data_IF_012505217462
#
_entry.id   IF_012505217462
#
_cell.length_a   1.000
_cell.length_b   1.000
_cell.length_c   1.000
_cell.angle_alpha   90.00
_cell.angle_beta   90.00
_cell.angle_gamma   90.00
#
_symmetry.space_group_name_H-M   'P 1'
#
loop_
_entity.id
_entity.type
_entity.pdbx_description
1 polymer ?
#
# COMPACT_ATOMS: atom_id res chain seq x y z
N UNK A 1 -0.92 10.11 7.39
CA UNK A 1 -1.60 8.84 6.88
C UNK A 1 -0.52 7.44 6.24
N UNK A 2 -0.47 6.44 6.45
CA UNK A 2 0.17 5.26 6.02
C UNK A 2 -0.46 4.38 4.63
N UNK A 3 0.24 3.91 3.65
CA UNK A 3 -0.68 3.01 2.82
C UNK A 3 0.80 1.76 2.56
N UNK A 4 -0.23 1.24 1.96
CA UNK A 4 1.17 0.10 1.18
C UNK A 4 1.89 0.51 0.21
N UNK A 5 2.93 0.15 -0.23
CA UNK A 5 3.40 0.40 -0.71
C UNK A 5 3.47 -0.33 -2.15
N UNK A 6 3.25 -0.21 -3.27
CA UNK A 6 3.25 -1.08 -4.55
C UNK A 6 4.33 -1.58 -5.16
N UNK A 7 5.31 -0.93 -4.79
CA UNK A 7 6.44 -1.10 -5.57
C UNK A 7 7.55 -1.89 -5.08
N UNK A 8 7.53 -2.09 -3.72
CA UNK A 8 7.97 -3.05 -2.89
C UNK A 8 7.12 -4.63 -3.29
N UNK A 9 5.77 -4.51 -3.07
CA UNK A 9 4.91 -5.78 -2.83
C UNK A 9 4.87 -6.56 -4.37
N UNK A 10 4.48 -5.60 -5.08
CA UNK A 10 4.23 -6.32 -6.81
C UNK A 10 5.35 -7.35 -7.13
N UNK A 11 6.53 -7.39 -6.68
CA UNK A 11 7.56 -8.34 -6.68
C UNK A 11 7.73 -9.56 -6.42
N UNK A 12 6.86 -9.38 -5.49
CA UNK A 12 6.64 -10.67 -5.14
C UNK A 12 5.28 -11.86 -5.79
N UNK A 13 4.58 -10.85 -6.33
CA UNK A 13 3.93 -12.03 -7.58
C UNK A 13 4.11 -12.23 -8.61
N UNK A 14 3.63 -13.23 -8.74
CA UNK A 14 3.51 -14.31 -10.33
C UNK A 14 2.64 -13.99 -11.22
N UNK A 15 2.27 -14.54 -12.66
CA UNK A 15 1.18 -14.56 -13.20
C UNK A 15 0.13 -15.72 -12.86
N UNK A 16 0.80 -16.78 -12.16
CA UNK A 16 -0.14 -17.22 -11.37
C UNK A 16 -1.03 -16.77 -10.42
N UNK A 17 -0.28 -15.92 -9.65
CA UNK A 17 -1.59 -15.27 -8.45
C UNK A 17 -2.01 -14.20 -9.08
N UNK A 18 -1.68 -13.62 -10.60
CA UNK A 18 -2.63 -12.63 -11.05
C UNK A 18 -4.17 -13.93 -11.12
N UNK A 19 -3.85 -14.96 -11.73
CA UNK A 19 -4.65 -15.46 -12.86
C UNK A 19 -5.85 -16.21 -11.45
N UNK A 20 -5.04 -16.67 -10.43
CA UNK A 20 -5.76 -17.04 -8.98
C UNK A 20 -6.60 -16.24 -8.25
N UNK A 21 -6.32 -14.74 -8.52
CA UNK A 21 -6.99 -13.85 -7.97
C UNK A 21 -6.49 -13.38 -6.73
N UNK A 22 -4.94 -13.58 -6.36
CA UNK A 22 -4.65 -13.15 -5.29
C UNK A 22 -4.40 -11.50 -5.20
N UNK A 23 -3.72 -11.39 -6.40
CA UNK A 23 -3.35 -9.47 -7.04
C UNK A 23 -4.22 -9.54 -7.94
N UNK A 24 -4.69 -8.56 -8.10
CA UNK A 24 -5.21 -7.40 -9.04
C UNK A 24 -4.05 -6.26 -9.52
N UNK A 25 -3.48 -6.55 -10.63
CA UNK A 25 -2.85 -5.86 -10.92
C UNK A 25 -3.38 -4.33 -11.75
N UNK A 26 -4.96 -3.98 -12.21
CA UNK A 26 -5.39 -3.02 -12.19
C UNK A 26 -5.93 -2.13 -11.40
N UNK A 27 -6.30 -2.79 -10.54
CA UNK A 27 -7.02 -2.44 -9.49
C UNK A 27 -5.90 -2.39 -8.08
N UNK A 28 -4.28 -2.76 -8.44
CA UNK A 28 -3.58 -2.54 -7.65
C UNK A 28 -3.67 -3.17 -6.02
N UNK A 29 -4.81 -4.08 -5.57
CA UNK A 29 -5.44 -4.99 -4.73
C UNK A 29 -5.08 -5.89 -4.86
N UNK A 30 -4.51 -6.48 -3.62
CA UNK A 30 -4.61 -8.15 -3.12
C UNK A 30 -5.55 -8.74 -1.73
N UNK A 31 -5.35 -9.78 -2.39
CA UNK A 31 -6.44 -10.89 -1.11
C UNK A 31 -5.20 -11.53 -0.18
N UNK A 32 -5.55 -11.05 1.11
CA UNK A 32 -4.93 -12.22 1.81
C UNK A 32 -5.31 -12.88 3.12
N UNK A 33 -5.17 -14.09 3.72
CA UNK A 33 -5.94 -14.64 4.17
C UNK A 33 -5.24 -14.34 6.20
N UNK A 34 -6.06 -13.48 6.71
CA UNK A 34 -5.84 -13.29 8.26
C UNK A 34 -5.14 -13.77 8.61
N UNK A 35 -5.49 -15.17 9.13
CA UNK A 35 -5.31 -16.31 9.80
C UNK A 35 -3.60 -16.53 9.61
N UNK A 36 -3.15 -16.34 7.86
CA UNK A 36 -2.01 -16.78 7.82
C UNK A 36 -0.79 -15.40 8.39
N UNK A 37 -1.19 -14.95 9.22
CA UNK A 37 -0.33 -13.49 9.37
C UNK A 37 -0.50 -13.30 10.33
N UNK A 38 -1.78 -13.57 11.30
CA UNK A 38 -1.64 -13.44 12.66
C UNK A 38 -2.31 -14.62 13.29
N UNK A 39 -1.40 -15.43 14.05
CA UNK A 39 -1.81 -16.41 15.11
C UNK A 39 -2.67 -16.10 15.84
N UNK A 40 -4.31 -16.84 15.76
CA UNK A 40 -5.18 -16.58 17.07
C UNK A 40 -6.67 -15.88 15.92
N UNK A 41 -6.64 -15.63 14.35
CA UNK A 41 -7.52 -15.12 13.99
C UNK A 41 -8.12 -16.07 13.14
N UNK A 42 -9.15 -15.85 13.07
CA UNK A 42 -9.74 -17.15 12.10
C UNK A 42 -9.33 -17.08 10.50
N UNK A 43 -8.64 -17.99 9.95
CA UNK A 43 -8.20 -18.41 9.17
C UNK A 43 -9.05 -18.28 7.45
N UNK A 44 -10.27 -18.50 8.16
CA UNK A 44 -11.38 -18.38 6.61
C UNK A 44 -12.00 -16.63 6.45
N UNK A 45 -11.33 -15.77 7.14
CA UNK A 45 -10.98 -14.43 6.74
C UNK A 45 -10.17 -14.01 5.92
N UNK A 46 -10.79 -13.86 4.55
CA UNK A 46 -9.92 -13.32 3.63
C UNK A 46 -10.00 -11.49 3.80
N UNK A 47 -9.06 -10.48 3.68
CA UNK A 47 -9.04 -9.31 3.28
C UNK A 47 -8.59 -9.32 1.94
N UNK A 48 -9.34 -7.93 1.64
CA UNK A 48 -8.80 -7.04 0.66
C UNK A 48 -8.11 -6.09 0.61
N UNK A 49 -6.63 -5.84 0.07
CA UNK A 49 -5.96 -4.63 0.80
C UNK A 49 -5.50 -3.64 -0.79
N UNK A 50 -6.33 -2.54 -1.31
CA UNK A 50 -5.43 -1.58 -1.83
C UNK A 50 -4.31 -1.17 -1.75
N UNK A 51 -3.12 -1.10 -2.41
CA UNK A 51 -2.12 -0.26 -2.75
C UNK A 51 -1.90 0.77 -3.55
N UNK A 52 -0.85 1.67 -3.66
CA UNK A 52 -1.19 2.46 -4.06
C UNK A 52 0.55 2.94 -4.41
N UNK A 53 0.82 3.03 -5.70
CA UNK A 53 2.10 3.93 -5.71
C UNK A 53 1.75 5.58 -5.59
N UNK A 54 2.86 5.93 -5.22
CA UNK A 54 2.90 7.25 -4.67
C UNK A 54 2.25 8.42 -5.34
N UNK A 55 2.02 8.40 -7.39
CA UNK A 55 1.41 8.98 -8.36
C UNK A 55 0.27 9.00 -7.82
N UNK A 56 -0.33 7.43 -7.86
CA UNK A 56 -2.04 7.60 -7.76
C UNK A 56 -2.38 7.98 -6.51
N UNK A 57 -1.50 8.08 -4.96
CA UNK A 57 -2.23 8.77 -3.89
C UNK A 57 -1.81 9.96 -4.02
N UNK A 58 -0.82 10.79 -4.17
CA UNK A 58 -0.89 12.25 -5.14
C UNK A 58 -2.23 12.45 -5.67
N UNK A 59 -2.50 11.81 -7.00
CA UNK A 59 -3.67 12.13 -7.30
C UNK A 59 -4.82 12.29 -6.91
N UNK A 60 -5.20 11.21 -5.97
CA UNK A 60 -6.40 10.88 -5.41
C UNK A 60 -6.46 12.44 -4.16
N UNK A 61 -5.48 12.60 -3.69
CA UNK A 61 -5.65 13.66 -2.49
C UNK A 61 -5.60 14.77 -3.15
N UNK A 62 -4.57 15.12 -4.34
CA UNK A 62 -4.78 16.47 -5.10
C UNK A 62 -6.17 16.72 -5.79
N UNK A 63 -7.02 15.90 -6.16
CA UNK A 63 -8.08 15.72 -7.11
C UNK A 63 -9.27 16.02 -5.65
N UNK A 64 -8.78 15.55 -4.45
CA UNK A 64 -9.87 15.72 -3.27
C UNK A 64 -9.93 16.81 -2.63
N UNK A 65 -8.85 17.87 -2.89
CA UNK A 65 -9.16 19.11 -2.35
C UNK A 65 -7.82 19.23 -1.36
N UNK A 66 -6.98 18.32 -1.26
CA UNK A 66 -5.84 18.24 -0.42
C UNK A 66 -4.27 19.21 -0.96
N UNK A 67 -3.47 19.55 -0.36
CA UNK A 67 -2.17 19.88 -0.69
C UNK A 67 -1.54 18.77 0.42
N UNK A 68 -0.55 18.21 -0.67
CA UNK A 68 0.56 17.12 -0.24
C UNK A 68 1.12 18.13 0.37
N UNK A 69 1.74 18.22 1.63
CA UNK A 69 2.57 19.20 2.17
C UNK A 69 3.99 17.87 1.82
N UNK A 70 4.02 16.41 2.18
CA UNK A 70 5.31 15.86 2.08
C UNK A 70 4.77 13.95 1.48
N UNK A 71 5.85 13.91 0.88
CA UNK A 71 5.39 12.37 0.74
C UNK A 71 6.48 11.39 0.39
N UNK A 72 6.79 10.47 1.76
CA UNK A 72 7.73 9.89 1.72
C UNK A 72 7.77 8.13 1.81
N UNK A 73 8.89 7.50 2.06
CA UNK A 73 9.05 6.02 3.03
C UNK A 73 9.09 6.04 4.42
N UNK A 74 7.68 4.78 4.72
CA UNK A 74 8.61 4.92 6.17
C UNK A 74 7.87 3.69 7.14
N UNK A 75 8.43 2.64 7.98
CA UNK A 75 7.85 1.96 8.60
C UNK A 75 7.58 1.97 9.88
N UNK A 76 6.39 2.28 10.23
CA UNK A 76 6.02 2.32 11.43
C UNK A 76 7.24 2.35 13.09
N UNK A 77 7.49 3.37 13.06
CA UNK A 77 8.85 3.82 14.43
C UNK A 77 9.66 4.24 13.77
N UNK A 78 10.00 4.47 12.41
CA UNK A 78 10.99 5.05 12.15
C UNK A 78 10.63 5.97 10.86
N UNK A 79 10.14 7.15 11.17
CA UNK A 79 9.45 8.51 10.19
C UNK A 79 11.03 9.06 9.60
N UNK A 80 11.78 8.07 8.72
CA UNK A 80 12.57 9.23 8.37
C UNK A 80 12.31 10.19 7.02
N UNK A 81 12.37 11.01 6.89
CA UNK A 81 11.85 12.23 5.91
C UNK A 81 12.83 11.91 4.88
N UNK A 82 12.87 10.56 4.27
CA UNK A 82 14.17 10.69 2.85
C UNK A 82 13.21 10.21 2.08
N UNK A 83 13.95 10.08 0.91
CA UNK A 83 13.14 9.70 -0.57
C UNK A 83 13.36 8.70 -0.70
N UNK A 84 11.78 8.43 -0.90
CA UNK A 84 11.17 6.94 -1.28
C UNK A 84 11.91 5.96 -1.82
N UNK A 85 12.25 4.84 -0.66
CA UNK A 85 12.84 3.61 -1.44
C UNK A 85 11.76 2.88 -2.11
N UNK A 86 12.33 2.41 -3.05
CA UNK A 86 11.11 1.14 -3.84
C UNK A 86 10.56 -0.02 -2.53
N UNK A 87 11.58 -0.51 -2.02
CA UNK A 87 11.43 -1.25 -0.69
C UNK A 87 10.94 -0.74 0.50
N UNK A 88 10.56 0.18 0.68
CA UNK A 88 9.59 0.69 1.65
C UNK A 88 8.59 0.24 1.70
N UNK A 89 8.50 -0.56 2.61
CA UNK A 89 7.02 -1.33 3.05
C UNK A 89 5.26 -0.45 3.09
N UNK A 90 5.90 0.39 3.22
CA UNK A 90 4.52 1.44 3.62
C UNK A 90 4.78 3.27 2.88
N UNK A 91 3.69 3.64 2.08
CA UNK A 91 3.96 5.27 1.58
C UNK A 91 3.48 5.80 2.70
N UNK A 92 3.85 6.96 3.41
CA UNK A 92 3.40 8.26 4.17
C UNK A 92 3.45 9.32 3.24
N UNK A 93 1.88 10.20 4.00
CA UNK A 93 1.49 11.03 3.43
C UNK A 93 0.97 12.02 4.74
N UNK A 94 1.67 12.99 4.49
CA UNK A 94 0.90 14.88 5.19
C UNK A 94 0.88 15.14 4.11
N UNK A 95 -0.85 15.94 4.23
CA UNK A 95 -1.14 16.75 3.62
C UNK A 95 -2.10 17.58 4.83
N UNK A 96 -2.56 18.40 4.25
CA UNK A 96 -3.61 19.44 4.38
C UNK A 96 -4.83 19.97 3.74
N UNK A 97 -6.21 20.00 4.06
CA UNK A 97 -7.40 20.45 3.38
C UNK A 97 -7.02 21.91 2.78
N UNK A 98 -7.32 21.49 1.63
CA UNK A 98 -7.32 23.39 0.93
C UNK A 98 -8.57 24.36 1.74
#
# INVERSE_FOLDING_TARGET
MTVRNVFELVRHYSDKDIADGTFDPYTLTRSVRLGEWYPGFDPDVVVKEKCFTPMELRMLLENNGFTIDQLWGGTAGSWDRHTLSLDEIELMVKARRR
#
